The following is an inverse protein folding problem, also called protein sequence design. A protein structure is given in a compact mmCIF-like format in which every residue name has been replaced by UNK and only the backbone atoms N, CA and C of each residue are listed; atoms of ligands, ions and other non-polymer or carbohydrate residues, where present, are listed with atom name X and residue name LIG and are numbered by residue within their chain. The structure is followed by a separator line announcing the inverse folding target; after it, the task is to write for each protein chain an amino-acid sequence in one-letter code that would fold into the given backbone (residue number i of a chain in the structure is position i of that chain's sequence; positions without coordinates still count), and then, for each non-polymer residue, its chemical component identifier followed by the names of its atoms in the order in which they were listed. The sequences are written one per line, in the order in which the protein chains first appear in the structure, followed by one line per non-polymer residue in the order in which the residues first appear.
data_IF_180734255712
#
_entry.id   IF_180734255712
#
_cell.length_a   1.000
_cell.length_b   1.000
_cell.length_c   1.000
_cell.angle_alpha   90.00
_cell.angle_beta   90.00
_cell.angle_gamma   90.00
#
_symmetry.space_group_name_H-M   'P 1'
#
loop_
_entity.id
_entity.type
_entity.pdbx_description
1 polymer ?
#
# COMPACT_ATOMS: atom_id res chain seq x y z
N UNK A 1 -17.28 29.48 47.34
CA UNK A 1 -18.09 31.03 47.15
C UNK A 1 -17.07 32.29 47.53
N UNK A 2 -15.98 33.22 47.30
CA UNK A 2 -16.13 33.36 45.50
C UNK A 2 -14.48 34.26 45.12
N UNK A 3 -14.19 34.32 44.01
CA UNK A 3 -14.58 34.94 43.03
C UNK A 3 -13.87 34.73 41.24
N UNK A 4 -14.13 34.72 40.21
CA UNK A 4 -14.80 35.58 39.46
C UNK A 4 -13.44 36.80 39.02
N UNK A 5 -13.18 37.03 37.97
CA UNK A 5 -13.55 37.30 36.44
C UNK A 5 -13.23 38.03 35.54
N UNK A 6 -12.98 37.58 34.09
CA UNK A 6 -12.56 38.29 33.44
C UNK A 6 -11.88 37.30 31.78
N UNK A 7 -12.67 37.20 30.77
CA UNK A 7 -14.21 37.66 29.59
C UNK A 7 -13.42 38.59 28.97
N UNK A 8 -12.20 37.82 27.61
CA UNK A 8 -12.67 38.95 25.99
C UNK A 8 -12.90 37.84 25.47
N UNK A 9 -13.74 37.04 24.98
CA UNK A 9 -14.35 36.93 23.46
C UNK A 9 -13.61 38.12 22.70
N UNK A 10 -13.35 37.16 21.68
CA UNK A 10 -13.20 37.55 19.81
C UNK A 10 -13.56 37.26 19.32
N UNK A 11 -14.47 36.73 18.57
CA UNK A 11 -15.64 36.54 17.48
C UNK A 11 -14.44 36.30 16.29
N UNK A 12 -14.43 35.42 15.55
CA UNK A 12 -14.41 35.34 13.81
C UNK A 12 -14.99 34.44 13.52
N UNK A 13 -16.17 35.22 13.23
CA UNK A 13 -17.21 34.88 12.12
C UNK A 13 -16.39 34.83 10.63
N UNK A 14 -16.55 33.93 10.02
CA UNK A 14 -15.86 34.02 8.54
C UNK A 14 -17.26 33.99 7.94
N UNK A 15 -17.56 35.23 7.42
CA UNK A 15 -18.22 36.23 6.37
C UNK A 15 -18.28 36.05 4.88
N UNK A 16 -18.38 34.90 4.84
CA UNK A 16 -18.50 34.49 3.60
C UNK A 16 -19.04 35.22 2.37
N UNK A 17 -19.49 36.44 2.25
CA UNK A 17 -20.01 37.74 1.77
C UNK A 17 -20.09 37.23 0.35
N UNK A 18 -21.18 36.37 -0.43
CA UNK A 18 -22.39 36.22 -1.55
C UNK A 18 -22.61 37.35 -1.91
N UNK A 19 -22.10 38.27 -2.74
CA UNK A 19 -22.52 38.80 -3.66
C UNK A 19 -21.31 39.02 -5.18
N UNK A 20 -21.83 38.67 -5.97
CA UNK A 20 -21.21 38.85 -7.50
C UNK A 20 -22.81 37.74 -8.43
N UNK A 21 -23.89 38.35 -8.18
CA UNK A 21 -25.07 37.87 -9.19
C UNK A 21 -24.99 38.22 -10.75
N UNK A 22 -24.29 38.31 -11.42
CA UNK A 22 -24.57 38.66 -12.80
C UNK A 22 -25.77 38.55 -13.51
N UNK A 23 -26.87 39.91 -12.94
CA UNK A 23 -27.71 40.03 -13.99
C UNK A 23 -28.43 39.49 -15.26
N UNK A 24 -28.98 38.94 -15.53
CA UNK A 24 -29.44 38.10 -16.93
C UNK A 24 -30.37 38.67 -16.90
N UNK A 25 -29.90 39.90 -18.30
CA UNK A 25 -31.14 40.70 -19.19
C UNK A 25 -29.89 41.02 -20.21
N UNK A 26 -30.70 41.13 -21.77
CA UNK A 26 -31.41 41.67 -22.91
C UNK A 26 -30.11 40.95 -23.73
N UNK A 27 -30.88 40.22 -24.43
CA UNK A 27 -30.98 39.92 -25.90
C UNK A 27 -29.69 40.16 -27.00
N UNK A 28 -29.39 39.93 -27.87
CA UNK A 28 -29.57 39.91 -29.48
C UNK A 28 -29.98 38.87 -29.97
N UNK A 29 -30.83 38.83 -30.29
CA UNK A 29 -31.58 38.22 -32.18
C UNK A 29 -30.72 37.90 -32.98
N UNK A 30 -29.83 36.62 -32.50
CA UNK A 30 -29.46 35.67 -34.36
C UNK A 30 -30.85 35.15 -34.82
N UNK A 31 -31.32 35.78 -35.56
CA UNK A 31 -32.14 34.94 -36.86
C UNK A 31 -31.33 34.09 -37.68
N UNK A 32 -31.17 32.45 -37.02
CA UNK A 32 -30.68 32.13 -37.96
C UNK A 32 -31.74 31.35 -38.55
N UNK A 33 -32.33 31.73 -39.88
CA UNK A 33 -33.62 31.45 -40.61
C UNK A 33 -32.76 30.06 -41.19
N UNK A 34 -32.95 29.09 -40.67
CA UNK A 34 -32.58 27.74 -41.27
C UNK A 34 -33.84 26.78 -41.46
N UNK A 35 -34.74 27.31 -43.06
CA UNK A 35 -35.51 26.74 -43.94
C UNK A 35 -35.61 25.14 -43.44
N UNK A 36 -36.07 24.14 -42.76
CA UNK A 36 -35.99 23.00 -42.81
C UNK A 36 -37.20 22.39 -43.14
N UNK A 37 -37.69 22.59 -44.41
CA UNK A 37 -38.95 21.75 -44.78
C UNK A 37 -38.07 21.04 -45.87
N UNK A 38 -37.72 19.42 -45.06
CA UNK A 38 -37.52 18.30 -45.55
C UNK A 38 -37.55 17.48 -44.19
N UNK A 39 -38.51 16.46 -43.61
CA UNK A 39 -39.34 15.59 -44.74
C UNK A 39 -38.89 14.21 -44.40
N UNK A 40 -38.92 13.39 -43.19
CA UNK A 40 -39.26 12.28 -42.94
C UNK A 40 -39.52 12.12 -41.79
N UNK A 41 -40.48 11.60 -41.40
CA UNK A 41 -40.83 10.65 -40.16
C UNK A 41 -40.03 9.21 -40.18
N UNK A 42 -39.29 9.33 -39.23
CA UNK A 42 -39.52 8.01 -38.41
C UNK A 42 -39.46 8.08 -37.28
N UNK A 43 -41.01 8.26 -36.49
CA UNK A 43 -40.71 7.88 -35.16
C UNK A 43 -41.53 6.68 -34.58
N UNK A 44 -40.10 6.14 -34.86
CA UNK A 44 -40.22 4.99 -33.94
C UNK A 44 -41.24 4.88 -32.83
N UNK A 45 -42.24 4.48 -32.69
CA UNK A 45 -43.19 4.65 -30.83
C UNK A 45 -42.22 4.13 -29.62
N UNK A 46 -41.39 4.62 -29.54
CA UNK A 46 -40.38 4.35 -28.60
C UNK A 46 -41.52 3.59 -26.91
N UNK A 47 -41.99 3.04 -26.95
CA UNK A 47 -43.22 2.04 -26.16
C UNK A 47 -42.15 2.72 -24.71
N UNK A 48 -42.51 3.07 -23.59
CA UNK A 48 -42.08 3.66 -22.52
C UNK A 48 -41.94 2.67 -21.56
N UNK A 49 -42.45 1.24 -21.61
CA UNK A 49 -41.81 0.06 -20.81
C UNK A 49 -40.97 -0.68 -21.39
N UNK A 50 -40.69 -0.41 -22.90
CA UNK A 50 -39.50 -1.05 -23.67
C UNK A 50 -38.02 -0.43 -23.72
N UNK A 51 -38.30 1.05 -23.55
CA UNK A 51 -37.10 2.04 -23.09
C UNK A 51 -36.46 1.87 -21.83
N UNK A 52 -37.65 1.90 -20.28
CA UNK A 52 -37.26 0.77 -19.04
C UNK A 52 -36.49 -0.71 -19.02
N UNK A 53 -37.03 -1.28 -20.00
CA UNK A 53 -36.36 -2.43 -20.14
C UNK A 53 -35.30 -2.75 -20.68
N UNK A 54 -34.76 -1.77 -21.31
CA UNK A 54 -33.54 -1.83 -22.41
C UNK A 54 -32.77 -1.12 -21.01
N UNK A 55 -32.84 -0.55 -20.27
CA UNK A 55 -31.93 0.43 -19.33
C UNK A 55 -31.49 -0.41 -18.19
N UNK A 56 -32.41 -1.49 -18.00
CA UNK A 56 -32.52 -2.36 -16.61
C UNK A 56 -31.46 -3.81 -16.82
N UNK A 57 -31.72 -3.94 -18.44
CA UNK A 57 -30.87 -5.05 -19.34
C UNK A 57 -29.35 -4.32 -19.42
N UNK A 58 -29.11 -3.15 -19.98
CA UNK A 58 -27.68 -2.58 -19.43
C UNK A 58 -27.32 -2.55 -17.74
N UNK A 59 -28.14 -2.08 -17.56
CA UNK A 59 -27.37 -2.08 -15.79
C UNK A 59 -26.86 -3.16 -15.24
N UNK A 60 -27.42 -4.44 -15.79
CA UNK A 60 -26.82 -5.91 -15.41
C UNK A 60 -25.75 -6.08 -15.88
N UNK A 61 -24.95 -5.82 -17.11
CA UNK A 61 -23.83 -6.03 -17.54
C UNK A 61 -22.11 -4.93 -17.08
N UNK A 62 -23.02 -4.09 -16.11
CA UNK A 62 -21.65 -3.45 -15.82
C UNK A 62 -20.87 -4.62 -14.41
N UNK A 63 -20.04 -5.20 -14.64
CA UNK A 63 -18.96 -6.49 -14.33
C UNK A 63 -17.78 -5.63 -13.51
N UNK A 64 -18.09 -5.68 -12.16
CA UNK A 64 -17.32 -5.21 -10.96
C UNK A 64 -16.18 -5.89 -11.07
N UNK A 65 -14.69 -5.16 -11.46
CA UNK A 65 -14.13 -6.17 -11.39
C UNK A 65 -12.95 -5.88 -9.99
N UNK A 66 -12.45 -7.02 -9.35
CA UNK A 66 -11.96 -7.01 -7.62
C UNK A 66 -10.71 -7.69 -8.09
N UNK A 67 -9.91 -6.95 -7.75
CA UNK A 67 -8.16 -7.06 -7.41
C UNK A 67 -7.72 -7.24 -6.00
N UNK A 68 -7.05 -8.36 -5.62
CA UNK A 68 -6.66 -8.46 -4.70
C UNK A 68 -4.88 -8.90 -4.70
N UNK A 69 -4.70 -8.01 -2.83
CA UNK A 69 -2.90 -8.68 -2.73
C UNK A 69 -3.19 -9.20 -1.58
N UNK A 70 -2.92 -10.47 -1.72
CA UNK A 70 -2.39 -11.50 -0.25
C UNK A 70 -0.82 -11.31 -0.27
N UNK A 71 -0.70 -10.68 1.35
CA UNK A 71 0.96 -10.54 1.34
C UNK A 71 1.21 -11.24 2.85
N UNK A 72 1.88 -12.22 2.82
CA UNK A 72 2.05 -12.94 3.70
C UNK A 72 4.00 -13.24 4.36
N UNK A 73 4.36 -13.32 5.33
CA UNK A 73 5.61 -13.28 5.91
C UNK A 73 6.55 -14.10 6.49
N UNK A 74 7.05 -14.63 6.62
CA UNK A 74 8.03 -15.03 7.71
C UNK A 74 9.22 -14.51 8.34
N UNK A 75 9.31 -14.14 9.32
CA UNK A 75 8.19 -13.85 10.67
C UNK A 75 6.66 -13.08 10.60
N UNK A 76 5.56 -14.02 10.99
CA UNK A 76 4.35 -13.06 10.85
C UNK A 76 4.19 -11.80 11.71
N UNK A 77 3.40 -10.86 11.14
CA UNK A 77 3.43 -9.86 11.85
C UNK A 77 4.24 -8.49 11.80
N UNK A 78 4.64 -8.90 10.62
CA UNK A 78 5.74 -7.91 9.64
C UNK A 78 4.75 -6.63 9.12
N UNK A 79 5.13 -5.07 9.44
CA UNK A 79 4.58 -3.96 8.83
C UNK A 79 4.52 -4.10 7.44
N UNK A 80 3.52 -3.71 6.17
CA UNK A 80 4.35 -3.91 4.86
C UNK A 80 4.12 -2.60 4.82
N UNK A 81 4.86 -2.09 3.42
CA UNK A 81 4.56 -0.99 2.69
C UNK A 81 4.18 -1.26 1.06
N UNK A 82 3.67 -0.32 0.99
CA UNK A 82 3.26 -0.90 -0.43
C UNK A 82 3.46 0.80 -1.59
N UNK A 83 4.57 1.03 -2.40
CA UNK A 83 4.60 2.29 -2.87
C UNK A 83 4.83 3.22 -1.86
N UNK A 84 5.46 3.07 -0.63
CA UNK A 84 5.56 3.88 0.55
C UNK A 84 4.73 4.16 1.20
N UNK A 85 3.53 3.76 0.74
CA UNK A 85 2.13 3.49 2.20
C UNK A 85 2.25 2.68 2.77
N UNK A 86 2.09 2.65 3.98
CA UNK A 86 1.76 1.70 4.99
C UNK A 86 0.49 1.43 4.85
N UNK A 87 0.29 -0.27 4.53
CA UNK A 87 -1.08 -0.71 4.06
C UNK A 87 -1.34 -2.00 5.89
N UNK A 88 -0.32 -2.10 6.30
CA UNK A 88 -0.94 -2.72 7.70
C UNK A 88 0.55 -3.80 8.32
N UNK A 89 -0.27 -4.72 8.77
CA UNK A 89 0.61 -5.81 9.22
C UNK A 89 0.52 -6.91 8.60
N UNK A 90 1.02 -8.16 8.63
CA UNK A 90 0.70 -9.66 8.16
C UNK A 90 0.55 -10.25 9.03
N UNK A 91 -0.27 -11.62 8.08
CA UNK A 91 -0.92 -11.70 7.32
C UNK A 91 -2.18 -10.35 6.47
N UNK A 92 -1.88 -9.61 5.52
CA UNK A 92 -2.98 -9.26 5.16
C UNK A 92 -3.51 -9.25 3.60
N UNK A 93 -4.72 -8.68 3.28
CA UNK A 93 -5.20 -8.34 1.90
C UNK A 93 -5.68 -7.09 1.63
N UNK A 94 -4.85 -6.76 0.82
CA UNK A 94 -5.32 -5.06 0.25
C UNK A 94 -5.74 -5.54 -1.32
N UNK A 95 -6.62 -4.10 -1.34
CA UNK A 95 -7.37 -4.44 -2.72
C UNK A 95 -6.53 -3.14 -3.62
N UNK A 96 -6.14 -3.07 -4.72
CA UNK A 96 -5.84 -2.14 -5.50
C UNK A 96 -6.24 -2.34 -6.76
N UNK A 97 -5.98 -1.09 -7.60
CA UNK A 97 -6.53 -0.23 -8.54
C UNK A 97 -5.52 -0.59 -10.25
N UNK A 98 -4.16 -0.48 -9.83
CA UNK A 98 -3.53 -0.40 -11.33
C UNK A 98 -2.28 -1.77 -10.96
N UNK A 99 -2.42 -2.29 -12.75
CA UNK A 99 -1.50 -3.50 -12.10
C UNK A 99 -0.10 -2.64 -12.50
N UNK A 100 0.89 -2.89 -12.24
CA UNK A 100 2.54 -2.70 -12.57
C UNK A 100 3.43 -2.92 -11.39
N UNK A 101 5.14 -2.79 -11.54
CA UNK A 101 5.61 -2.89 -10.11
C UNK A 101 5.15 -2.28 -9.48
N UNK A 102 5.09 -2.65 -8.19
CA UNK A 102 5.12 -2.11 -6.61
C UNK A 102 6.37 -2.39 -5.79
N UNK A 103 6.71 -1.51 -5.22
CA UNK A 103 7.63 -1.32 -4.28
C UNK A 103 6.82 -1.95 -3.32
N UNK A 104 7.84 -3.22 -2.42
CA UNK A 104 7.24 -3.72 -1.57
C UNK A 104 8.41 -3.56 -0.25
N UNK A 105 8.38 -2.66 1.07
CA UNK A 105 9.04 -3.13 2.13
C UNK A 105 8.53 -3.55 3.34
N UNK A 106 9.00 -4.51 3.70
CA UNK A 106 8.51 -5.29 4.91
C UNK A 106 9.65 -5.12 6.16
N UNK A 107 9.34 -4.85 7.39
CA UNK A 107 9.42 -4.70 8.82
C UNK A 107 9.21 -5.77 9.68
N UNK A 108 10.17 -6.60 10.28
CA UNK A 108 8.98 -7.51 10.95
C UNK A 108 9.92 -6.78 12.70
N UNK A 109 9.07 -6.90 13.62
CA UNK A 109 9.19 -6.48 14.55
C UNK A 109 10.01 -8.09 15.18
N UNK A 110 10.82 -7.68 16.20
CA UNK A 110 11.58 -8.76 17.10
C UNK A 110 10.89 -9.62 17.48
N UNK A 111 10.94 -10.75 17.62
CA UNK A 111 9.98 -12.24 18.11
C UNK A 111 11.08 -12.89 18.98
N UNK A 112 10.41 -13.17 20.31
CA UNK A 112 10.81 -14.31 20.98
C UNK A 112 10.86 -15.99 20.65
N UNK A 113 12.23 -16.06 20.43
CA UNK A 113 12.09 -17.83 20.24
C UNK A 113 13.08 -18.63 20.98
N UNK A 114 12.92 -20.00 21.06
CA UNK A 114 13.32 -20.61 21.69
C UNK A 114 15.02 -21.08 21.69
N UNK A 115 15.86 -20.88 22.11
CA UNK A 115 17.64 -20.96 22.13
C UNK A 115 17.81 -22.19 21.21
N UNK A 116 17.10 -23.46 21.47
CA UNK A 116 17.22 -24.37 20.27
C UNK A 116 17.36 -24.02 18.73
N UNK A 117 15.67 -23.08 18.43
CA UNK A 117 15.38 -22.81 17.38
C UNK A 117 15.98 -21.50 17.10
N UNK A 118 16.27 -20.51 18.23
CA UNK A 118 17.08 -19.33 17.40
C UNK A 118 18.34 -19.47 16.78
N UNK A 119 19.54 -20.16 18.02
CA UNK A 119 20.56 -20.72 17.06
C UNK A 119 21.02 -20.78 15.54
N UNK A 120 20.43 -21.77 15.30
CA UNK A 120 20.78 -21.96 13.67
C UNK A 120 20.65 -20.59 12.89
N UNK A 121 19.51 -20.17 13.62
CA UNK A 121 18.83 -18.61 12.50
C UNK A 121 19.61 -17.56 13.12
N UNK A 122 20.35 -17.46 14.07
CA UNK A 122 21.59 -16.36 14.43
C UNK A 122 22.89 -16.29 14.04
N UNK A 123 22.87 -18.26 13.10
CA UNK A 123 24.53 -18.21 12.95
C UNK A 123 25.38 -18.85 13.85
N UNK A 124 24.80 -19.11 15.10
CA UNK A 124 25.77 -19.12 16.21
C UNK A 124 24.87 -20.75 16.66
N UNK A 125 26.36 -21.97 17.43
CA UNK A 125 25.46 -22.64 18.20
C UNK A 125 24.83 -22.27 19.75
N UNK A 126 24.05 -23.35 19.99
CA UNK A 126 23.17 -23.23 21.13
C UNK A 126 24.16 -23.05 22.31
N UNK A 127 25.52 -23.03 22.54
CA UNK A 127 26.19 -23.29 23.52
C UNK A 127 26.73 -21.92 23.67
N UNK A 128 27.38 -21.46 22.39
CA UNK A 128 27.12 -19.64 22.41
C UNK A 128 26.46 -18.98 22.40
N UNK A 129 25.11 -19.22 21.92
CA UNK A 129 23.76 -18.74 22.48
C UNK A 129 23.50 -18.78 23.77
N UNK A 130 23.89 -19.45 24.93
CA UNK A 130 23.60 -19.64 26.49
C UNK A 130 24.75 -19.11 26.97
N UNK A 131 25.89 -18.87 26.56
CA UNK A 131 26.96 -18.46 27.47
C UNK A 131 26.50 -16.50 26.61
N UNK A 132 25.97 -15.91 25.49
CA UNK A 132 25.39 -14.78 25.83
C UNK A 132 24.58 -14.31 26.13
N UNK A 133 23.03 -15.34 26.51
CA UNK A 133 22.39 -14.94 27.19
C UNK A 133 22.61 -14.94 29.01
N UNK A 134 23.99 -15.50 29.27
CA UNK A 134 24.23 -15.53 30.57
C UNK A 134 25.35 -14.36 31.19
N UNK A 135 25.94 -13.99 29.85
CA UNK A 135 26.74 -12.71 29.95
C UNK A 135 25.61 -11.27 29.99
N UNK A 136 24.54 -11.53 29.65
CA UNK A 136 23.11 -10.86 29.43
C UNK A 136 23.37 -9.74 28.57
N UNK A 137 24.14 -10.21 27.44
CA UNK A 137 24.35 -9.16 26.23
C UNK A 137 22.62 -9.36 25.34
N UNK A 138 22.13 -10.02 25.22
CA UNK A 138 20.74 -10.73 24.71
C UNK A 138 20.13 -10.42 25.53
N UNK A 139 18.96 -9.58 25.55
CA UNK A 139 17.44 -9.75 26.12
C UNK A 139 17.07 -11.37 26.35
N UNK A 140 17.02 -11.64 27.31
CA UNK A 140 16.34 -13.13 27.30
C UNK A 140 15.01 -13.37 28.60
N UNK A 141 13.97 -13.77 28.25
CA UNK A 141 12.97 -14.01 29.15
C UNK A 141 12.58 -16.09 29.24
N UNK A 142 11.97 -15.71 30.79
CA UNK A 142 11.95 -17.75 30.78
C UNK A 142 9.84 -17.56 30.63
N UNK A 143 9.51 -18.10 29.93
CA UNK A 143 8.16 -18.44 29.57
C UNK A 143 7.98 -19.80 29.53
N UNK A 144 6.65 -20.12 30.55
CA UNK A 144 6.61 -21.35 30.52
C UNK A 144 7.98 -22.66 30.92
N UNK A 145 8.69 -22.33 31.35
CA UNK A 145 10.17 -22.87 32.06
C UNK A 145 11.01 -23.10 30.83
N UNK A 146 10.89 -22.27 30.23
CA UNK A 146 11.84 -22.27 28.68
C UNK A 146 12.32 -21.01 28.67
N UNK A 147 13.56 -20.96 28.58
CA UNK A 147 14.60 -19.96 27.74
C UNK A 147 14.22 -19.38 26.68
N UNK A 148 13.56 -18.31 26.16
CA UNK A 148 13.58 -17.57 24.80
C UNK A 148 14.20 -16.19 24.87
N UNK A 149 14.48 -16.24 23.67
CA UNK A 149 15.72 -15.22 23.18
C UNK A 149 15.31 -14.15 21.82
N UNK A 150 15.48 -12.84 22.35
CA UNK A 150 14.73 -12.17 21.32
C UNK A 150 15.65 -12.12 19.92
N UNK A 151 15.07 -12.35 18.46
CA UNK A 151 15.40 -12.36 17.57
C UNK A 151 15.09 -11.41 16.86
N UNK A 152 16.13 -10.66 16.04
CA UNK A 152 15.74 -9.43 15.46
C UNK A 152 16.12 -10.02 13.60
N UNK A 153 14.80 -9.12 12.86
CA UNK A 153 15.13 -9.39 11.32
C UNK A 153 15.44 -8.37 10.15
N UNK A 154 16.11 -8.91 9.65
CA UNK A 154 16.93 -7.54 8.59
C UNK A 154 15.19 -7.21 7.53
N UNK A 155 15.16 -5.77 7.49
CA UNK A 155 14.15 -5.39 6.98
C UNK A 155 14.14 -5.51 5.25
N UNK A 156 13.20 -5.81 4.50
CA UNK A 156 13.40 -6.58 3.29
C UNK A 156 12.61 -5.44 2.05
N UNK A 157 13.21 -4.65 0.83
CA UNK A 157 13.28 -4.03 0.44
C UNK A 157 13.07 -4.95 -1.33
N UNK A 158 11.67 -5.38 -1.63
CA UNK A 158 12.01 -5.60 -3.07
C UNK A 158 10.67 -5.05 -3.89
N UNK A 159 11.18 -5.33 -5.44
CA UNK A 159 9.73 -5.15 -5.97
C UNK A 159 9.05 -6.33 -6.62
N UNK A 160 7.80 -5.96 -6.95
CA UNK A 160 6.97 -6.95 -6.82
C UNK A 160 6.08 -6.58 -8.57
N UNK A 161 6.05 -7.74 -9.66
CA UNK A 161 4.61 -6.88 -10.34
C UNK A 161 3.51 -7.83 -9.88
N UNK A 162 2.22 -7.06 -9.85
CA UNK A 162 1.15 -7.68 -10.37
C UNK A 162 0.57 -7.58 -11.85
N UNK A 163 0.76 -8.60 -12.40
CA UNK A 163 0.75 -9.25 -14.01
C UNK A 163 -0.94 -8.65 -14.11
N UNK A 164 -1.21 -7.69 -15.24
CA UNK A 164 -2.40 -7.60 -15.50
C UNK A 164 -3.07 -8.83 -16.47
N UNK A 165 -4.17 -9.62 -16.29
CA UNK A 165 -4.39 -10.83 -17.03
C UNK A 165 -4.65 -10.01 -18.84
N UNK A 166 -4.57 -11.16 -19.05
CA UNK A 166 -4.21 -10.42 -20.88
C UNK A 166 -5.69 -9.68 -20.76
N UNK A 167 -6.40 -10.62 -20.59
CA UNK A 167 -8.25 -9.92 -21.00
C UNK A 167 -8.28 -8.45 -20.54
N UNK A 168 -7.27 -7.90 -19.90
CA UNK A 168 -7.47 -6.23 -19.36
C UNK A 168 -6.61 -5.41 -20.49
N UNK A 169 -5.86 -6.12 -20.99
CA UNK A 169 -4.93 -5.48 -21.94
C UNK A 169 -5.47 -3.90 -22.81
N UNK A 170 -5.40 -2.88 -22.95
CA UNK A 170 -6.08 -2.15 -23.77
C UNK A 170 -5.79 -2.12 -24.96
N UNK A 171 -7.17 -3.19 -25.59
CA UNK A 171 -7.21 -3.33 -26.83
C UNK A 171 -8.82 -4.35 -27.31
N UNK A 172 -9.32 -3.37 -27.81
CA UNK A 172 -11.04 -3.36 -27.43
C UNK A 172 -11.90 -3.92 -28.61
N UNK A 173 -13.08 -4.08 -27.82
CA UNK A 173 -14.25 -3.61 -27.20
C UNK A 173 -15.45 -4.75 -26.46
N UNK A 174 -15.27 -5.96 -27.04
CA UNK A 174 -16.65 -6.60 -26.63
C UNK A 174 -16.63 -7.64 -25.88
N UNK A 175 -15.14 -8.26 -24.75
CA UNK A 175 -15.55 -9.41 -23.71
C UNK A 175 -15.50 -9.05 -22.43
N UNK A 176 -14.87 -7.47 -22.35
CA UNK A 176 -14.19 -7.03 -21.04
C UNK A 176 -16.26 -6.91 -19.62
N UNK A 177 -17.48 -6.86 -21.03
CA UNK A 177 -18.25 -6.56 -19.97
C UNK A 177 -18.59 -8.48 -19.67
N UNK A 178 -18.23 -8.85 -20.62
CA UNK A 178 -18.97 -10.55 -20.93
C UNK A 178 -18.41 -11.20 -19.61
N UNK A 179 -17.45 -11.44 -18.40
CA UNK A 179 -16.92 -11.48 -17.51
C UNK A 179 -17.95 -10.69 -16.01
N UNK A 180 -19.09 -11.34 -15.45
CA UNK A 180 -19.69 -10.67 -14.25
C UNK A 180 -18.79 -11.49 -13.30
N UNK A 181 -18.34 -10.33 -12.28
CA UNK A 181 -17.59 -10.89 -11.37
C UNK A 181 -15.76 -11.53 -11.28
N UNK A 182 -15.21 -10.60 -12.44
CA UNK A 182 -13.86 -10.96 -12.78
C UNK A 182 -13.08 -10.46 -11.26
N UNK A 183 -12.74 -11.46 -10.70
CA UNK A 183 -12.02 -11.49 -9.71
C UNK A 183 -10.34 -11.95 -9.83
N UNK A 184 -9.04 -11.04 -9.17
CA UNK A 184 -7.76 -11.08 -9.88
C UNK A 184 -6.90 -11.50 -8.18
N UNK A 185 -6.73 -12.78 -7.89
CA UNK A 185 -6.21 -12.68 -6.59
C UNK A 185 -4.17 -12.78 -6.89
N UNK A 186 -3.99 -11.76 -6.11
CA UNK A 186 -2.04 -12.21 -6.01
C UNK A 186 -1.93 -12.56 -4.78
N UNK A 187 -0.86 -13.61 -4.56
CA UNK A 187 -0.07 -14.09 -3.75
C UNK A 187 1.23 -13.89 -3.57
N UNK A 188 1.68 -12.81 -2.32
CA UNK A 188 2.96 -12.60 -2.16
C UNK A 188 3.51 -13.16 -0.91
N UNK A 189 4.58 -14.38 -0.94
CA UNK A 189 5.31 -14.29 0.24
C UNK A 189 6.23 -14.02 0.52
N UNK A 190 6.83 -13.90 1.57
CA UNK A 190 8.03 -12.92 2.00
C UNK A 190 8.54 -13.81 3.13
N UNK A 191 10.19 -14.30 2.96
CA UNK A 191 11.22 -14.45 4.02
C UNK A 191 12.12 -13.81 4.33
N UNK A 192 11.87 -13.04 5.74
CA UNK A 192 12.78 -11.95 5.94
C UNK A 192 14.07 -12.81 7.12
N UNK A 193 15.16 -12.28 6.20
CA UNK A 193 16.45 -12.98 7.11
C UNK A 193 16.83 -12.72 8.41
N UNK A 194 16.99 -13.40 9.60
CA UNK A 194 17.19 -13.02 10.54
C UNK A 194 18.40 -12.16 11.09
N UNK A 195 18.39 -11.28 11.57
CA UNK A 195 19.71 -10.04 11.85
C UNK A 195 20.40 -11.05 12.80
N UNK A 196 21.85 -11.61 12.65
CA UNK A 196 22.62 -12.33 12.97
C UNK A 196 23.58 -11.24 13.49
N UNK A 197 24.46 -11.48 14.40
CA UNK A 197 25.51 -10.64 15.46
C UNK A 197 26.33 -9.65 14.20
N UNK A 198 26.14 -8.81 14.55
CA UNK A 198 27.84 -8.06 13.40
C UNK A 198 29.07 -8.11 13.77
N UNK A 199 29.37 -8.31 13.05
CA UNK A 199 31.44 -8.75 13.42
C UNK A 199 31.67 -7.13 13.20
N UNK A 200 32.09 -6.42 14.54
CA UNK A 200 32.23 -5.36 15.06
C UNK A 200 33.72 -5.21 14.31
N UNK A 201 34.54 -6.01 14.79
CA UNK A 201 36.07 -6.22 14.12
C UNK A 201 35.77 -5.89 12.07
N UNK A 202 35.75 -6.68 11.68
CA UNK A 202 35.01 -6.86 10.33
C UNK A 202 34.49 -5.45 9.75
N UNK A 203 33.84 -5.05 10.90
CA UNK A 203 33.31 -3.81 10.37
C UNK A 203 34.18 -2.26 10.26
N UNK A 204 34.69 -2.68 11.61
CA UNK A 204 35.61 -1.69 11.51
C UNK A 204 37.03 -1.28 10.45
N UNK A 205 37.43 -2.38 9.96
CA UNK A 205 38.11 -2.76 8.72
C UNK A 205 37.62 -1.90 8.25
N UNK A 206 36.50 -2.84 7.31
CA UNK A 206 35.76 -2.21 5.96
C UNK A 206 35.96 -0.30 6.27
N UNK A 207 35.20 0.08 6.87
CA UNK A 207 35.31 1.00 7.66
C UNK A 207 36.65 1.50 7.39
N UNK A 208 37.57 1.45 8.04
CA UNK A 208 38.84 1.73 7.78
C UNK A 208 39.41 1.86 5.82
N UNK A 209 39.20 0.85 5.67
CA UNK A 209 39.65 0.44 4.19
C UNK A 209 38.70 2.03 3.24
N UNK A 210 37.46 2.04 3.29
CA UNK A 210 36.51 3.08 2.70
C UNK A 210 36.80 4.29 3.55
N UNK A 211 37.12 4.64 4.51
CA UNK A 211 38.12 5.72 4.83
C UNK A 211 39.32 5.95 4.13
N UNK A 212 40.22 5.02 3.73
CA UNK A 212 41.49 5.26 3.29
C UNK A 212 41.50 5.08 1.25
N UNK A 213 40.30 5.05 1.12
CA UNK A 213 40.11 5.35 -0.44
C UNK A 213 39.49 6.33 -0.62
N UNK A 214 38.87 7.29 0.22
CA UNK A 214 38.10 8.36 0.31
C UNK A 214 39.28 9.26 0.28
N UNK A 215 40.45 8.92 1.41
CA UNK A 215 41.33 10.45 1.67
C UNK A 215 42.34 9.94 0.30
N UNK A 216 42.47 9.34 -0.28
CA UNK A 216 43.63 8.96 -1.30
C UNK A 216 44.82 8.34 -0.68
N UNK A 217 44.90 8.05 0.41
CA UNK A 217 45.67 7.80 1.23
C UNK A 217 46.58 6.28 0.95
N UNK A 218 46.19 5.49 0.16
CA UNK A 218 46.56 4.52 -0.97
C UNK A 218 48.35 4.38 -1.59
N UNK A 219 49.14 5.47 -0.90
CA UNK A 219 50.56 5.59 -1.04
C UNK A 219 51.02 4.03 -1.47
N UNK A 220 51.05 3.54 -3.13
CA UNK A 220 51.85 2.70 -3.74
C UNK A 220 53.46 3.11 -3.78
N UNK A 221 54.29 2.77 -3.30
CA UNK A 221 55.52 2.98 -3.54
C UNK A 221 55.99 3.30 -5.25
#
# INVERSE_FOLDING_TARGET
MPDRAGRSRVLSTFDFRLSDVPTCGRSPRWVLEFDSRLGCGMQHPVNRKSAVISALLLGVLCGCVTRTISVTSQPVGALVYLNDEEVGRTPLTVTHRFHGVYDVRLEADPQWVRIPEAAPMLNLTEAELIELAEADEIPTIEEHGQRMVEVGFKPLWTKRATDAPWWEMPGPDLVAEMIPNAAVRQRWHFELEPSGRVDVDALLERAAETEAMLLGTDSNP
#
